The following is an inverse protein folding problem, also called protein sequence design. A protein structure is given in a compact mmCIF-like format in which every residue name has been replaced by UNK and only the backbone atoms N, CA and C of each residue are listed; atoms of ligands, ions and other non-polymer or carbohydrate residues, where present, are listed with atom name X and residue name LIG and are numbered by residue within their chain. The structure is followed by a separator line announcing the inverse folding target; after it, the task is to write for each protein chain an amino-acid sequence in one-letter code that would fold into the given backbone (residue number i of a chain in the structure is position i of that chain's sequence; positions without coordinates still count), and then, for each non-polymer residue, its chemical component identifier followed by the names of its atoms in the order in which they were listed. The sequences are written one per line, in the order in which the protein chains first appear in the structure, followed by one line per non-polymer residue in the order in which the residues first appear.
data_IF_274452330166
#
_entry.id   IF_274452330166
#
_cell.length_a   1.000
_cell.length_b   1.000
_cell.length_c   1.000
_cell.angle_alpha   90.00
_cell.angle_beta   90.00
_cell.angle_gamma   90.00
#
_symmetry.space_group_name_H-M   'P 1'
#
loop_
_entity.id
_entity.type
_entity.pdbx_description
1 polymer ?
#
# COMPACT_ATOMS: atom_id res chain seq x y z
N UNK A 1 -4.64 8.57 -8.07
CA UNK A 1 -3.83 8.32 -6.99
C UNK A 1 -3.63 6.63 -7.16
N UNK A 2 -2.73 6.24 -6.13
CA UNK A 2 -2.04 4.94 -6.35
C UNK A 2 -1.99 4.35 -5.24
N UNK A 3 -2.32 3.31 -4.57
CA UNK A 3 -2.89 2.47 -3.62
C UNK A 3 -1.28 1.94 -3.08
N UNK A 4 -0.61 2.21 -2.08
CA UNK A 4 0.83 2.28 -1.58
C UNK A 4 -0.07 0.88 -0.54
N UNK A 5 0.96 -0.07 0.03
CA UNK A 5 1.22 -0.87 1.05
C UNK A 5 2.41 -1.33 1.48
N UNK A 6 2.27 -1.60 2.96
CA UNK A 6 3.47 -1.79 3.87
C UNK A 6 2.56 -3.22 3.96
N UNK A 7 3.73 -4.55 4.62
CA UNK A 7 3.47 -5.46 5.05
C UNK A 7 4.53 -5.85 6.45
N UNK A 8 3.87 -6.25 7.50
CA UNK A 8 4.84 -6.73 8.78
C UNK A 8 4.52 -8.70 8.23
N UNK A 9 5.78 -9.16 9.28
CA UNK A 9 5.43 -10.74 9.32
C UNK A 9 4.73 -11.03 9.99
N UNK A 10 4.25 -12.37 10.76
CA UNK A 10 3.87 -13.10 11.73
C UNK A 10 4.31 -13.05 12.77
N UNK A 11 5.99 -12.40 12.88
CA UNK A 11 6.45 -12.65 14.00
C UNK A 11 7.34 -12.13 13.87
N UNK A 12 7.50 -10.58 14.29
CA UNK A 12 8.45 -9.30 14.75
C UNK A 12 8.45 -9.19 16.02
N UNK A 13 9.59 -8.28 16.55
CA UNK A 13 9.50 -8.01 17.60
C UNK A 13 8.30 -6.84 18.06
N UNK A 14 8.17 -6.25 19.30
CA UNK A 14 7.52 -4.75 19.73
C UNK A 14 8.38 -4.23 19.12
N UNK A 15 9.21 -4.09 19.09
CA UNK A 15 10.71 -2.89 19.22
C UNK A 15 10.28 -2.29 17.29
N UNK A 16 10.25 -3.36 16.56
CA UNK A 16 10.57 -3.37 15.13
C UNK A 16 9.21 -3.02 14.52
N UNK A 17 8.02 -4.06 15.23
CA UNK A 17 6.88 -3.60 14.37
C UNK A 17 6.39 -1.79 15.21
N UNK A 18 6.58 -0.97 16.19
CA UNK A 18 6.72 0.21 16.05
C UNK A 18 7.69 0.81 15.01
N UNK A 19 8.86 0.63 14.91
CA UNK A 19 9.51 1.33 14.05
C UNK A 19 9.12 1.22 12.61
N UNK A 20 8.33 0.34 11.90
CA UNK A 20 7.18 0.03 10.88
C UNK A 20 6.33 0.85 10.90
N UNK A 21 5.64 0.95 11.92
CA UNK A 21 4.38 1.35 12.25
C UNK A 21 4.81 3.20 12.13
N UNK A 22 5.46 3.28 12.81
CA UNK A 22 6.66 4.91 12.85
C UNK A 22 6.81 5.48 11.43
N UNK A 23 7.47 4.73 10.65
CA UNK A 23 7.69 4.69 9.51
C UNK A 23 7.18 5.13 8.52
N UNK A 24 5.60 4.21 8.46
CA UNK A 24 4.35 4.20 7.57
C UNK A 24 4.20 5.30 7.75
N UNK A 25 3.56 5.62 9.25
CA UNK A 25 3.13 7.73 9.61
C UNK A 25 3.97 8.29 8.99
N UNK A 26 4.70 8.38 8.90
CA UNK A 26 5.62 9.49 8.40
C UNK A 26 5.88 9.22 6.93
N UNK A 27 5.50 8.71 6.08
CA UNK A 27 5.34 7.95 4.66
C UNK A 27 4.24 8.97 4.44
N UNK A 28 2.73 8.60 5.27
CA UNK A 28 1.80 8.98 4.80
C UNK A 28 1.40 10.44 4.48
N UNK A 29 0.49 10.73 3.31
CA UNK A 29 0.32 12.01 3.04
C UNK A 29 -0.26 12.86 4.16
N UNK A 30 -0.35 14.20 4.55
CA UNK A 30 -1.35 14.27 5.15
C UNK A 30 -2.85 14.61 4.52
N UNK A 31 -3.36 14.40 5.46
CA UNK A 31 -4.53 14.04 5.68
C UNK A 31 -5.04 12.61 4.40
N UNK A 32 -4.02 12.03 5.27
CA UNK A 32 -4.60 10.46 4.29
C UNK A 32 -5.38 9.78 5.68
N UNK A 33 -6.85 10.12 5.66
CA UNK A 33 -7.87 9.27 6.91
C UNK A 33 -7.82 8.36 6.38
N UNK A 34 -7.96 7.74 5.05
CA UNK A 34 -8.80 6.32 4.65
C UNK A 34 -7.19 5.37 4.35
N UNK A 35 -5.98 5.32 5.47
CA UNK A 35 -5.12 4.72 5.59
C UNK A 35 -5.84 3.50 6.41
N UNK A 36 -6.22 2.44 6.03
CA UNK A 36 -6.52 0.91 6.88
C UNK A 36 -5.38 -0.43 6.57
N UNK A 37 -5.75 -0.82 7.90
CA UNK A 37 -4.95 -1.81 8.36
C UNK A 37 -5.65 -2.69 8.99
N UNK A 38 -5.17 -4.25 8.00
CA UNK A 38 -5.85 -5.48 7.82
C UNK A 38 -4.74 -7.00 8.27
N UNK A 39 -5.26 -7.08 8.83
CA UNK A 39 -4.69 -8.97 9.09
C UNK A 39 -5.18 -9.72 8.48
N UNK A 40 -4.14 -10.35 7.59
CA UNK A 40 -4.37 -11.35 6.21
C UNK A 40 -3.55 -12.95 6.66
N UNK A 41 -4.20 -13.70 6.09
CA UNK A 41 -3.52 -15.14 6.36
C UNK A 41 -4.30 -15.81 7.32
N UNK A 42 -3.68 -17.07 7.40
CA UNK A 42 -4.38 -17.73 8.29
C UNK A 42 -3.81 -18.32 8.99
N UNK A 43 -3.82 -19.80 9.57
CA UNK A 43 -2.60 -20.28 10.87
C UNK A 43 -2.06 -21.66 10.15
N UNK A 44 -2.35 -21.69 8.95
CA UNK A 44 -1.59 -22.69 8.25
C UNK A 44 -0.28 -21.91 7.00
N UNK A 45 -0.44 -21.01 6.08
CA UNK A 45 0.24 -20.05 6.17
C UNK A 45 0.85 -18.86 6.61
N UNK A 46 0.73 -18.93 7.80
CA UNK A 46 1.23 -17.39 8.79
C UNK A 46 0.11 -16.38 8.83
N UNK A 47 0.04 -15.68 9.68
CA UNK A 47 -0.78 -13.93 9.38
C UNK A 47 0.37 -13.33 9.17
N UNK A 48 -0.21 -11.93 8.40
CA UNK A 48 0.74 -10.62 7.93
C UNK A 48 -0.17 -9.46 8.39
N UNK A 49 -0.06 -8.37 9.00
CA UNK A 49 -0.32 -7.56 9.06
C UNK A 49 0.03 -6.71 7.94
N UNK A 50 -1.03 -5.90 6.94
CA UNK A 50 -1.35 -5.51 5.82
C UNK A 50 -1.64 -3.85 5.87
N UNK A 51 -0.96 -2.75 5.87
CA UNK A 51 -1.30 -1.42 6.18
C UNK A 51 -1.65 -0.65 4.61
N UNK A 52 -2.48 -0.69 3.88
CA UNK A 52 -3.14 0.32 2.50
C UNK A 52 -3.17 1.33 2.69
N UNK A 53 -3.04 2.30 1.46
CA UNK A 53 -3.59 3.72 1.97
C UNK A 53 -3.27 4.51 0.09
N UNK A 54 -4.38 5.68 0.24
CA UNK A 54 -4.19 6.00 -1.51
C UNK A 54 -3.37 7.32 -1.33
N UNK A 55 -2.26 7.58 -2.18
CA UNK A 55 -1.08 9.02 -2.22
C UNK A 55 -1.25 9.05 -3.80
N UNK A 56 -1.51 11.04 -3.79
CA UNK A 56 -0.68 11.44 -5.29
C UNK A 56 0.25 10.15 -6.10
N UNK A 57 -0.13 10.36 -7.37
CA UNK A 57 1.03 10.10 -8.46
C UNK A 57 2.27 10.74 -7.97
N UNK A 58 3.45 9.92 -7.98
CA UNK A 58 4.77 11.12 -7.88
C UNK A 58 4.94 11.42 -9.85
N UNK A 59 5.35 12.53 -9.97
CA UNK A 59 5.82 13.35 -11.36
C UNK A 59 6.12 11.92 -12.33
N UNK A 60 7.16 10.79 -11.83
CA UNK A 60 7.64 9.87 -12.83
C UNK A 60 6.36 9.01 -13.04
N UNK A 61 5.73 8.26 -11.57
CA UNK A 61 4.58 7.49 -12.46
C UNK A 61 3.32 8.25 -13.10
N UNK A 62 2.96 9.10 -13.02
CA UNK A 62 2.17 9.95 -13.68
C UNK A 62 2.71 10.25 -14.99
N UNK A 63 3.32 10.21 -15.57
CA UNK A 63 4.53 10.50 -16.70
C UNK A 63 4.62 8.98 -17.36
N UNK A 64 4.55 8.47 -16.54
CA UNK A 64 4.51 7.09 -16.90
C UNK A 64 2.91 6.26 -17.29
N UNK A 65 2.00 6.38 -16.46
CA UNK A 65 1.01 6.53 -16.75
C UNK A 65 0.31 7.33 -18.21
N UNK A 66 0.37 8.54 -18.20
CA UNK A 66 -0.19 8.95 -19.62
C UNK A 66 0.90 8.56 -20.44
N UNK A 67 1.89 7.47 -20.62
CA UNK A 67 2.17 7.06 -21.63
C UNK A 67 1.34 5.53 -22.00
N UNK A 68 1.02 5.08 -21.15
CA UNK A 68 -0.08 3.86 -21.30
C UNK A 68 -1.34 4.33 -21.48
N UNK A 69 -1.71 5.63 -20.80
CA UNK A 69 -3.37 5.87 -20.77
C UNK A 69 -4.23 6.13 -22.19
N UNK A 70 -3.09 5.56 -23.15
CA UNK A 70 -3.58 5.81 -24.38
C UNK A 70 -3.76 4.81 -24.85
N UNK A 71 -2.87 3.88 -24.46
CA UNK A 71 -3.26 2.23 -25.12
C UNK A 71 -4.39 1.32 -24.44
N UNK A 72 -4.59 1.38 -23.34
CA UNK A 72 -5.27 0.37 -22.51
C UNK A 72 -6.70 0.57 -21.91
N UNK A 73 -7.45 1.66 -22.63
CA UNK A 73 -8.67 1.20 -22.08
C UNK A 73 -9.51 0.21 -23.30
N UNK A 74 -8.44 -0.74 -23.85
CA UNK A 74 -9.28 -2.28 -24.05
C UNK A 74 -10.15 -2.82 -23.15
N UNK A 75 -11.42 -2.87 -22.91
CA UNK A 75 -12.11 -3.54 -22.22
C UNK A 75 -11.61 -4.49 -21.63
N UNK A 76 -11.87 -4.91 -20.30
CA UNK A 76 -12.44 -5.85 -19.07
C UNK A 76 -13.57 -5.36 -18.71
N UNK A 77 -14.79 -5.79 -19.67
CA UNK A 77 -16.11 -6.19 -19.83
C UNK A 77 -16.12 -7.34 -20.48
N UNK A 78 -16.17 -8.74 -19.75
CA UNK A 78 -16.33 -9.90 -20.00
C UNK A 78 -16.67 -10.77 -19.09
#
# INVERSE_FOLDING_TARGET
MVRDFFEVEDRVSLDRMIDILSTVRERLPEGATDAKVQMRGDDIFGRRLSVSYLRPLTAEEAARDARYAGENRLSIAA
#
